data_IF_472172506405
#
_entry.id   IF_472172506405
#
_cell.length_a   1.000
_cell.length_b   1.000
_cell.length_c   1.000
_cell.angle_alpha   90.00
_cell.angle_beta   90.00
_cell.angle_gamma   90.00
#
_symmetry.space_group_name_H-M   'P 1'
#
loop_
_entity.id
_entity.type
_entity.pdbx_description
1 polymer ?
#
# COMPACT_ATOMS: atom_id res chain seq x y z
N UNK A 1 7.11 7.68 -14.12
CA UNK A 1 8.16 6.79 -14.31
C UNK A 1 8.94 7.07 -13.74
N UNK A 2 10.34 6.23 -13.29
CA UNK A 2 11.99 7.03 -12.52
C UNK A 2 12.48 7.60 -13.44
N UNK A 3 13.46 8.78 -13.51
CA UNK A 3 14.32 9.06 -14.24
C UNK A 3 15.47 7.91 -14.79
N UNK A 4 15.87 8.67 -15.98
CA UNK A 4 16.47 7.41 -16.66
C UNK A 4 18.09 7.03 -16.29
N UNK A 5 18.52 8.09 -15.35
CA UNK A 5 20.05 8.23 -14.26
C UNK A 5 19.77 7.42 -13.18
N UNK A 6 18.71 7.20 -12.71
CA UNK A 6 18.14 6.43 -11.55
C UNK A 6 18.35 4.91 -11.41
N UNK A 7 19.33 4.43 -10.46
CA UNK A 7 19.88 3.29 -10.24
C UNK A 7 18.51 2.69 -9.85
N UNK A 8 18.28 1.89 -10.17
CA UNK A 8 17.26 0.79 -9.40
C UNK A 8 17.41 -0.31 -9.20
N UNK A 9 17.79 -0.90 -7.46
CA UNK A 9 18.01 -1.86 -7.37
C UNK A 9 16.23 -3.15 -6.54
N UNK A 10 16.17 -3.94 -6.87
CA UNK A 10 15.23 -4.65 -5.84
C UNK A 10 16.02 -5.44 -4.96
N UNK A 11 15.38 -5.56 -3.72
CA UNK A 11 15.27 -6.18 -2.71
C UNK A 11 14.46 -7.49 -2.70
N UNK A 12 14.45 -8.65 -1.89
CA UNK A 12 13.63 -9.91 -1.83
C UNK A 12 12.55 -9.21 -0.91
N UNK A 13 12.95 -8.66 -0.09
CA UNK A 13 11.55 -8.04 1.04
C UNK A 13 11.26 -7.07 1.31
N UNK A 14 10.14 -6.32 2.39
CA UNK A 14 10.09 -5.59 2.38
C UNK A 14 11.17 -4.27 3.89
N UNK A 15 11.47 -5.78 4.61
CA UNK A 15 12.94 -5.70 5.63
C UNK A 15 13.98 -5.07 5.31
N UNK A 16 14.29 -5.72 4.09
CA UNK A 16 15.50 -5.65 3.67
C UNK A 16 15.84 -4.09 2.72
N UNK A 17 14.56 -3.94 2.40
CA UNK A 17 14.20 -2.72 1.46
C UNK A 17 14.30 -1.82 2.67
N UNK A 18 13.69 -1.72 3.45
CA UNK A 18 13.94 -0.79 4.68
C UNK A 18 15.18 -0.27 5.56
N UNK A 19 16.01 -1.72 5.89
CA UNK A 19 17.12 -1.37 6.01
C UNK A 19 18.13 -0.68 5.06
N UNK A 20 18.15 -1.06 3.92
CA UNK A 20 18.60 -0.13 2.42
C UNK A 20 19.03 1.62 2.73
N UNK A 21 17.50 1.62 2.79
CA UNK A 21 16.82 3.10 3.10
C UNK A 21 17.46 4.21 4.62
N UNK A 22 17.22 3.09 5.40
CA UNK A 22 17.83 3.62 7.19
C UNK A 22 19.05 3.86 7.03
N UNK A 23 19.94 2.91 6.02
CA UNK A 23 21.35 2.91 6.06
C UNK A 23 22.13 3.42 5.47
N UNK A 24 20.76 4.53 4.36
CA UNK A 24 21.61 5.22 3.52
C UNK A 24 22.42 4.30 2.30
N UNK A 25 21.64 3.30 2.06
CA UNK A 25 22.47 2.65 0.51
C UNK A 25 21.14 3.06 -0.55
N UNK A 26 20.25 3.58 -0.60
CA UNK A 26 19.14 4.30 -1.11
C UNK A 26 18.96 5.70 -0.77
N UNK A 27 18.48 6.59 -1.60
CA UNK A 27 17.61 7.71 -1.68
C UNK A 27 15.89 8.16 -1.23
N UNK A 28 15.41 6.65 -2.13
CA UNK A 28 14.45 6.86 -2.13
C UNK A 28 13.88 5.15 -2.03
N UNK A 29 12.63 4.92 -1.24
CA UNK A 29 11.90 3.71 -1.26
C UNK A 29 10.55 3.89 -2.07
N UNK A 30 10.14 3.15 -2.55
CA UNK A 30 8.25 3.06 -3.39
C UNK A 30 7.97 1.80 -2.46
N UNK A 31 7.24 2.09 -1.24
CA UNK A 31 6.38 1.41 -0.73
C UNK A 31 5.04 2.01 -0.33
N UNK A 32 4.32 0.89 0.80
CA UNK A 32 3.27 1.43 0.89
C UNK A 32 3.27 2.40 2.57
N UNK A 33 2.00 2.59 2.71
CA UNK A 33 1.77 3.74 3.91
C UNK A 33 2.13 3.10 5.22
N UNK A 34 1.84 1.59 5.14
CA UNK A 34 1.92 1.13 6.58
C UNK A 34 3.46 1.04 6.76
N UNK A 35 4.24 0.89 5.77
CA UNK A 35 5.63 0.64 6.25
C UNK A 35 6.09 2.12 6.50
N UNK A 36 5.47 2.95 5.95
CA UNK A 36 6.11 4.66 6.05
C UNK A 36 5.55 5.21 7.41
N UNK A 37 4.69 4.56 7.86
CA UNK A 37 3.91 4.66 9.26
C UNK A 37 4.91 3.52 10.49
N UNK A 38 5.63 3.02 10.05
CA UNK A 38 6.27 1.77 10.80
C UNK A 38 7.57 2.56 10.52
N UNK A 39 8.27 2.91 9.40
CA UNK A 39 9.40 3.66 9.53
C UNK A 39 8.96 5.20 10.55
N UNK A 40 8.35 5.68 10.33
CA UNK A 40 7.98 7.12 11.20
C UNK A 40 8.15 6.99 12.88
N UNK A 41 7.52 5.81 13.37
CA UNK A 41 7.45 5.39 14.85
C UNK A 41 8.53 5.11 14.72
N UNK A 42 9.86 4.17 14.22
CA UNK A 42 10.84 3.89 14.72
C UNK A 42 11.89 4.99 14.79
N UNK A 43 11.58 6.08 13.61
CA UNK A 43 12.75 6.83 13.87
C UNK A 43 12.16 7.98 12.50
N UNK A 44 11.69 9.19 13.31
CA UNK A 44 11.01 10.15 12.57
C UNK A 44 11.38 11.06 11.88
N UNK A 45 12.60 11.06 11.80
CA UNK A 45 13.52 12.25 11.52
C UNK A 45 13.82 11.19 9.68
N UNK A 46 14.23 10.22 9.98
CA UNK A 46 14.02 9.66 8.32
C UNK A 46 12.97 8.94 7.85
N UNK A 47 12.15 9.36 8.11
CA UNK A 47 10.97 9.24 7.88
C UNK A 47 10.30 10.32 6.13
N UNK A 48 10.20 8.87 5.02
CA UNK A 48 10.05 9.55 3.64
C UNK A 48 9.09 9.91 3.94
N UNK A 49 9.16 11.31 2.67
CA UNK A 49 8.08 12.12 2.62
C UNK A 49 7.51 11.63 1.34
N UNK A 50 6.32 11.68 1.15
CA UNK A 50 5.52 10.99 0.07
C UNK A 50 5.72 11.85 -1.42
N UNK A 51 6.66 11.26 -2.09
CA UNK A 51 6.88 12.37 -3.95
C UNK A 51 5.68 11.84 -4.77
N UNK A 52 5.03 11.20 -4.73
CA UNK A 52 4.29 10.38 -6.34
C UNK A 52 3.52 9.60 -5.04
N UNK A 53 1.94 9.52 -5.62
CA UNK A 53 0.72 9.15 -5.41
C UNK A 53 1.05 7.93 -6.69
N UNK A 54 0.96 6.62 -6.10
CA UNK A 54 1.13 5.71 -6.84
C UNK A 54 -0.81 5.31 -7.82
N UNK A 55 -1.06 6.95 -8.40
CA UNK A 55 -1.72 6.22 -9.35
C UNK A 55 -2.18 4.71 -10.31
N UNK A 56 -3.43 4.58 -9.75
CA UNK A 56 -3.78 3.09 -10.42
C UNK A 56 -3.39 1.75 -9.49
N UNK A 57 -2.79 1.83 -8.51
CA UNK A 57 -2.39 0.44 -7.53
C UNK A 57 -3.49 0.18 -6.80
N UNK A 58 -4.07 -1.11 -7.29
CA UNK A 58 -5.10 -1.71 -6.47
C UNK A 58 -4.34 -3.25 -6.09
N UNK A 59 -4.61 -3.21 -4.99
CA UNK A 59 -4.64 -4.57 -4.08
C UNK A 59 -5.62 -5.33 -4.36
N UNK A 60 -5.87 -6.46 -5.04
CA UNK A 60 -7.07 -7.33 -5.40
C UNK A 60 -6.67 -8.82 -4.91
N UNK A 61 -7.86 -9.18 -4.49
CA UNK A 61 -8.06 -10.79 -4.48
C UNK A 61 -8.03 -11.33 -5.64
N UNK A 62 -6.56 -11.90 -5.47
CA UNK A 62 -6.56 -13.43 -6.58
C UNK A 62 -6.75 -14.23 -6.57
N UNK A 63 -8.16 -14.75 -7.23
CA UNK A 63 -8.74 -15.96 -6.68
C UNK A 63 -7.82 -17.14 -7.98
N UNK A 64 -7.66 -18.41 -7.47
CA UNK A 64 -7.31 -19.40 -8.68
C UNK A 64 -8.61 -19.36 -10.02
N UNK A 65 -8.32 -19.55 -11.07
CA UNK A 65 -8.69 -19.84 -12.42
C UNK A 65 -10.02 -20.94 -11.87
N UNK A 66 -11.18 -19.51 -12.18
CA UNK A 66 -12.69 -20.64 -12.34
C UNK A 66 -13.11 -21.20 -10.94
N UNK A 67 -13.48 -20.03 -10.32
CA UNK A 67 -14.02 -20.01 -8.77
C UNK A 67 -15.05 -18.52 -8.92
N UNK A 68 -16.08 -18.78 -9.59
CA UNK A 68 -17.38 -17.58 -9.76
C UNK A 68 -17.77 -17.44 -8.43
N UNK A 69 -18.10 -18.49 -7.65
CA UNK A 69 -19.29 -18.65 -6.40
C UNK A 69 -18.13 -17.96 -4.99
N UNK A 70 -17.23 -18.02 -5.14
CA UNK A 70 -16.21 -17.69 -4.26
C UNK A 70 -15.70 -15.77 -4.32
N UNK A 71 -15.30 -15.59 -5.88
CA UNK A 71 -15.64 -14.56 -6.73
C UNK A 71 -16.74 -13.63 -6.17
N UNK A 72 -18.37 -14.24 -6.51
CA UNK A 72 -19.39 -13.47 -6.06
C UNK A 72 -19.30 -13.03 -4.08
N UNK A 73 -18.96 -14.05 -3.98
CA UNK A 73 -19.87 -13.63 -2.50
C UNK A 73 -18.33 -12.66 -1.98
N UNK A 74 -16.81 -12.70 -2.37
CA UNK A 74 -16.16 -11.94 -2.13
C UNK A 74 -16.46 -10.50 -2.48
N UNK A 75 -17.28 -10.06 -4.22
CA UNK A 75 -17.52 -9.21 -4.24
C UNK A 75 -18.83 -8.33 -3.18
N UNK A 76 -19.78 -9.89 -2.55
CA UNK A 76 -20.73 -9.14 -2.09
C UNK A 76 -20.70 -8.79 -1.04
N UNK A 77 -19.07 -9.06 0.28
CA UNK A 77 -18.97 -8.75 1.01
C UNK A 77 -18.25 -7.22 1.37
N UNK A 78 -17.26 -6.58 -0.11
CA UNK A 78 -16.87 -5.74 -0.37
C UNK A 78 -17.93 -5.13 -0.90
N UNK A 79 -18.71 -4.87 -1.15
CA UNK A 79 -20.20 -3.86 -1.59
C UNK A 79 -20.52 -3.53 0.17
N UNK A 80 -20.96 -4.71 0.75
CA UNK A 80 -21.43 -4.61 1.73
C UNK A 80 -20.24 -3.67 2.91
N UNK A 81 -19.17 -4.12 2.70
CA UNK A 81 -18.30 -3.26 3.61
C UNK A 81 -17.82 -1.80 2.98
N UNK A 82 -18.40 -1.53 2.44
CA UNK A 82 -18.09 -0.59 1.63
C UNK A 82 -19.35 0.54 1.74
N UNK A 83 -20.29 -0.21 1.73
CA UNK A 83 -21.92 0.62 2.15
C UNK A 83 -22.02 0.74 3.77
N UNK A 84 -21.81 -0.39 4.70
CA UNK A 84 -22.25 0.24 5.59
C UNK A 84 -20.39 0.77 6.45
N UNK A 85 -19.20 1.28 6.00
CA UNK A 85 -18.36 2.17 6.43
C UNK A 85 -17.39 1.16 6.82
N UNK A 86 -17.47 -0.23 7.13
CA UNK A 86 -16.40 -1.53 7.42
C UNK A 86 -15.12 -0.79 7.05
N UNK A 87 -15.22 -1.38 5.84
CA UNK A 87 -14.05 -0.76 4.84
C UNK A 87 -13.36 0.39 5.25
N UNK A 88 -14.22 1.73 5.19
CA UNK A 88 -13.46 3.03 5.32
C UNK A 88 -12.69 2.75 6.77
N UNK A 89 -13.42 2.62 7.94
CA UNK A 89 -12.83 2.48 9.43
C UNK A 89 -11.58 1.28 9.11
N UNK A 90 -11.38 0.16 8.27
CA UNK A 90 -10.55 -0.27 8.41
C UNK A 90 -8.95 0.10 7.73
N UNK A 91 -9.56 0.88 6.70
CA UNK A 91 -8.56 1.68 6.35
C UNK A 91 -7.62 2.86 6.73
N UNK A 92 -8.40 3.52 7.93
CA UNK A 92 -8.21 4.54 8.34
C UNK A 92 -7.44 4.49 10.00
N UNK A 93 -8.22 3.31 10.52
CA UNK A 93 -7.30 2.24 11.39
C UNK A 93 -5.84 1.82 10.99
N UNK A 94 -5.77 1.42 9.68
CA UNK A 94 -4.82 0.35 9.36
C UNK A 94 -3.95 1.04 8.45
N UNK A 95 -3.87 2.09 7.45
CA UNK A 95 -3.77 2.52 6.30
C UNK A 95 -3.43 4.12 6.59
N UNK A 96 -4.14 4.26 7.60
CA UNK A 96 -4.27 6.09 7.99
C UNK A 96 -4.61 7.08 6.98
N UNK A 97 -5.65 6.51 5.73
CA UNK A 97 -5.96 7.27 4.82
C UNK A 97 -7.45 6.77 4.67
N UNK A 98 -8.62 7.87 4.55
CA UNK A 98 -9.93 7.20 4.10
C UNK A 98 -9.88 5.96 2.60
N UNK A 99 -10.82 5.44 2.47
CA UNK A 99 -10.61 4.68 1.18
C UNK A 99 -11.12 5.55 0.06
N UNK A 100 -10.64 5.28 -1.04
CA UNK A 100 -11.00 6.22 -1.83
C UNK A 100 -12.07 6.62 -2.32
N UNK A 101 -12.36 7.63 -3.23
CA UNK A 101 -13.84 8.20 -3.31
C UNK A 101 -14.54 7.38 -4.55
N UNK A 102 -13.50 6.67 -5.38
CA UNK A 102 -13.92 6.31 -6.45
C UNK A 102 -14.09 5.00 -6.39
N UNK A 103 -14.41 4.51 -4.88
CA UNK A 103 -14.76 3.20 -4.56
C UNK A 103 -15.61 3.25 -3.20
N UNK A 104 -16.29 4.46 -2.80
CA UNK A 104 -17.55 5.11 -2.26
C UNK A 104 -17.02 5.27 -0.25
N UNK A 105 -16.00 6.30 -0.19
CA UNK A 105 -15.64 7.08 0.69
C UNK A 105 -17.13 8.20 0.95
#
# INVERSE_FOLDING_TARGET
MAPQAAQIKRYEDNNTTLSAYLSGQVQYVATGNPVVAAISRQNADKAPVPSFDAEGLAVLYRSEKNEPALKAKVDTLIEQGIKDGTLNGLSEKWLKAPLPASLGA
#
